data_IF_675348433039
#
_entry.id   IF_675348433039
#
_cell.length_a   1.000
_cell.length_b   1.000
_cell.length_c   1.000
_cell.angle_alpha   90.00
_cell.angle_beta   90.00
_cell.angle_gamma   90.00
#
_symmetry.space_group_name_H-M   'P 1'
#
loop_
_entity.id
_entity.type
_entity.pdbx_description
1 polymer ?
#
# COMPACT_ATOMS: atom_id res chain seq x y z
N UNK A 1 -0.88 -5.53 23.30
CA UNK A 1 -1.64 -5.45 22.40
C UNK A 1 -1.31 -5.46 21.22
N UNK A 2 -2.50 -6.32 20.58
CA UNK A 2 -2.04 -6.42 18.60
C UNK A 2 -2.90 -5.58 18.36
N UNK A 3 -2.70 -4.64 17.38
CA UNK A 3 -3.90 -3.86 17.18
C UNK A 3 -3.56 -4.01 15.26
N UNK A 4 -4.27 -5.24 15.26
CA UNK A 4 -5.07 -6.24 13.66
C UNK A 4 -5.45 -5.23 12.82
N UNK A 5 -5.55 -4.96 11.72
CA UNK A 5 -6.52 -4.71 10.46
C UNK A 5 -7.40 -5.93 10.48
N UNK A 6 -8.60 -5.55 10.17
CA UNK A 6 -9.56 -6.56 10.81
C UNK A 6 -9.55 -6.96 9.05
N UNK A 7 -9.16 -8.37 8.92
CA UNK A 7 -9.56 -8.93 7.59
C UNK A 7 -10.33 -8.88 6.28
N UNK A 8 -11.52 -8.36 6.58
CA UNK A 8 -12.58 -8.20 6.11
C UNK A 8 -13.03 -6.73 5.11
N UNK A 9 -11.50 -5.98 5.98
CA UNK A 9 -11.32 -4.90 5.52
C UNK A 9 -10.25 -4.63 4.16
N UNK A 10 -9.60 -6.18 4.02
CA UNK A 10 -8.66 -6.48 2.97
C UNK A 10 -9.04 -6.87 2.05
N UNK A 11 -10.20 -7.41 2.33
CA UNK A 11 -11.12 -8.48 0.57
C UNK A 11 -12.58 -8.80 1.45
N UNK A 12 -13.66 -8.86 0.49
CA UNK A 12 -14.73 -9.21 0.25
C UNK A 12 -14.81 -10.62 0.27
N UNK A 13 -14.15 -11.53 -0.06
CA UNK A 13 -13.74 -12.70 -0.39
C UNK A 13 -13.88 -13.57 1.04
N UNK A 14 -14.98 -14.23 1.66
CA UNK A 14 -15.24 -15.15 2.35
C UNK A 14 -13.74 -16.26 2.62
N UNK A 15 -13.42 -16.90 1.62
CA UNK A 15 -12.66 -18.10 1.88
C UNK A 15 -11.16 -16.86 2.20
N UNK A 16 -10.65 -16.05 1.61
CA UNK A 16 -9.61 -15.10 1.47
C UNK A 16 -9.95 -14.61 3.38
N UNK A 17 -10.77 -14.16 3.45
CA UNK A 17 -11.04 -13.77 5.27
C UNK A 17 -10.43 -14.90 5.97
N UNK A 18 -10.90 -15.73 5.41
CA UNK A 18 -10.73 -17.43 6.19
C UNK A 18 -9.67 -18.06 6.57
N UNK A 19 -9.10 -17.61 4.97
CA UNK A 19 -7.06 -18.25 5.22
C UNK A 19 -6.53 -16.85 5.82
N UNK A 20 -6.85 -15.72 5.86
CA UNK A 20 -5.99 -14.58 6.48
C UNK A 20 -6.05 -14.98 7.84
N UNK A 21 -6.97 -15.41 8.26
CA UNK A 21 -7.40 -15.41 9.85
C UNK A 21 -6.49 -16.80 10.47
N UNK A 22 -6.58 -17.74 9.46
CA UNK A 22 -5.83 -19.19 9.64
C UNK A 22 -4.46 -19.23 9.33
N UNK A 23 -3.97 -18.66 8.38
CA UNK A 23 -2.61 -18.33 8.41
C UNK A 23 -1.72 -18.11 9.85
N UNK A 24 -0.80 -19.43 10.18
CA UNK A 24 -0.09 -19.29 11.36
C UNK A 24 1.48 -18.25 10.97
N UNK A 25 1.45 -17.86 10.17
CA UNK A 25 2.82 -16.98 9.65
C UNK A 25 2.40 -15.71 9.04
N UNK A 26 1.23 -15.14 9.75
CA UNK A 26 0.55 -13.72 9.73
C UNK A 26 1.05 -13.35 10.80
N UNK A 27 2.14 -12.64 11.43
CA UNK A 27 2.32 -12.42 12.74
C UNK A 27 1.77 -11.62 13.69
N UNK A 28 1.31 -10.21 12.74
CA UNK A 28 0.27 -9.26 13.18
C UNK A 28 1.06 -8.85 14.42
N UNK A 29 2.09 -8.74 14.46
CA UNK A 29 3.71 -8.17 15.23
C UNK A 29 4.52 -7.29 14.79
N UNK A 30 4.65 -6.16 14.57
CA UNK A 30 5.77 -5.34 14.63
C UNK A 30 6.56 -4.62 15.86
N UNK A 31 8.09 -3.68 15.69
CA UNK A 31 8.36 -3.11 16.74
C UNK A 31 8.40 -1.79 16.33
N UNK A 32 8.56 -0.65 17.60
CA UNK A 32 8.18 0.21 17.81
C UNK A 32 9.51 1.25 16.38
N UNK A 33 10.51 0.52 15.98
CA UNK A 33 11.48 0.42 15.34
C UNK A 33 10.85 0.76 13.78
N UNK A 34 10.04 -0.63 13.69
CA UNK A 34 9.12 -0.83 12.34
C UNK A 34 8.30 0.11 11.97
N UNK A 35 7.74 0.72 13.06
CA UNK A 35 6.50 1.51 13.04
C UNK A 35 7.10 2.83 12.34
N UNK A 36 8.26 3.05 13.09
CA UNK A 36 8.68 4.43 12.77
C UNK A 36 9.34 4.71 11.39
N UNK A 37 10.19 3.42 11.11
CA UNK A 37 10.47 2.85 9.46
C UNK A 37 9.56 2.91 8.63
N UNK A 38 7.83 2.58 8.90
CA UNK A 38 7.04 2.31 8.03
C UNK A 38 6.59 4.27 7.89
N UNK A 39 6.39 4.91 8.57
CA UNK A 39 5.63 6.17 9.02
C UNK A 39 6.75 6.95 8.39
N UNK A 40 7.84 6.87 7.82
CA UNK A 40 8.96 7.29 7.13
C UNK A 40 9.24 7.25 6.07
N UNK A 41 8.85 6.09 5.18
CA UNK A 41 8.66 5.83 4.52
C UNK A 41 7.37 5.94 3.27
N UNK A 42 6.43 5.73 3.90
CA UNK A 42 4.60 6.70 3.70
C UNK A 42 5.00 7.78 3.61
N UNK A 43 6.02 9.39 4.16
CA UNK A 43 5.92 10.36 4.72
C UNK A 43 6.83 10.64 3.43
N UNK A 44 7.58 9.67 2.88
CA UNK A 44 8.78 10.14 1.85
C UNK A 44 7.81 9.66 0.27
N UNK A 45 6.91 9.09 0.43
CA UNK A 45 5.89 8.38 -0.81
C UNK A 45 5.10 10.31 -0.51
N UNK A 46 3.76 10.13 0.17
CA UNK A 46 3.29 11.42 -0.06
C UNK A 46 3.72 12.63 -0.30
N UNK A 47 5.26 13.16 -0.04
CA UNK A 47 5.77 14.28 -0.48
C UNK A 47 6.81 14.46 -1.73
N UNK A 48 6.05 13.44 -2.32
CA UNK A 48 6.74 13.25 -3.83
C UNK A 48 8.79 13.09 -3.98
N UNK A 49 9.11 12.37 -2.46
CA UNK A 49 10.67 12.46 -2.64
C UNK A 49 10.86 10.79 -3.24
N UNK A 50 9.82 9.64 -3.34
CA UNK A 50 10.50 8.75 -3.92
C UNK A 50 9.47 9.24 -5.23
N UNK A 51 10.46 8.99 -6.11
CA UNK A 51 10.23 8.69 -7.61
C UNK A 51 10.90 7.35 -8.25
N UNK A 52 9.99 7.63 -9.87
CA UNK A 52 10.57 6.53 -10.65
C UNK A 52 12.19 6.68 -10.96
N UNK A 53 13.06 5.49 -10.99
CA UNK A 53 14.15 5.33 -11.82
C UNK A 53 13.96 6.01 -13.02
N UNK A 54 15.24 6.71 -13.44
CA UNK A 54 15.61 7.15 -14.69
C UNK A 54 15.48 5.71 -15.97
N UNK A 55 14.75 5.78 -16.99
CA UNK A 55 14.90 4.76 -17.92
C UNK A 55 13.62 3.42 -17.64
N UNK A 56 12.75 3.90 -16.58
CA UNK A 56 11.74 3.49 -16.30
C UNK A 56 10.80 3.57 -17.73
N UNK A 57 9.96 2.41 -18.41
CA UNK A 57 8.79 2.82 -19.50
C UNK A 57 7.96 2.72 -19.31
N UNK A 58 7.44 1.79 -18.22
CA UNK A 58 5.93 1.43 -17.97
C UNK A 58 6.16 1.35 -16.30
N UNK A 59 4.84 1.29 -16.27
CA UNK A 59 4.15 0.84 -14.76
C UNK A 59 2.90 0.63 -14.71
N UNK A 60 2.62 -0.48 -13.96
CA UNK A 60 1.22 -1.04 -13.89
C UNK A 60 1.05 -0.73 -12.29
N UNK A 61 0.14 -0.38 -11.43
CA UNK A 61 -0.28 0.29 -10.48
C UNK A 61 -1.88 -0.33 -10.67
N UNK A 62 -1.97 -1.03 -9.00
CA UNK A 62 -3.22 -1.29 -8.99
C UNK A 62 -3.88 -1.16 -7.39
N UNK A 63 -4.95 -0.79 -6.96
CA UNK A 63 -5.20 -0.10 -5.55
C UNK A 63 -6.86 -0.34 -5.78
N UNK A 64 -7.40 -0.51 -4.46
CA UNK A 64 -8.82 -1.46 -4.38
C UNK A 64 -9.08 0.67 -4.26
N UNK A 65 -10.54 0.61 -4.26
CA UNK A 65 -10.92 2.10 -4.37
C UNK A 65 -11.50 2.16 -2.99
N UNK A 66 -11.80 1.12 -2.10
CA UNK A 66 -12.49 0.72 -1.12
C UNK A 66 -11.45 -0.04 0.08
N UNK A 67 -10.06 0.30 -0.33
CA UNK A 67 -9.27 -0.28 0.80
C UNK A 67 -9.61 0.49 2.05
N UNK A 68 -9.40 0.01 2.87
CA UNK A 68 -8.75 0.51 4.61
C UNK A 68 -7.57 0.54 4.99
N UNK A 69 -6.86 -0.44 4.02
CA UNK A 69 -6.03 -0.28 4.79
C UNK A 69 -4.81 0.80 4.46
N UNK A 70 -4.54 0.96 3.04
CA UNK A 70 -3.62 2.14 2.48
C UNK A 70 -4.87 3.33 1.95
N UNK A 71 -4.32 4.03 1.39
CA UNK A 71 -5.12 5.47 0.82
C UNK A 71 -5.27 4.88 -1.03
N UNK A 72 -6.29 4.84 -1.23
CA UNK A 72 -6.45 5.05 -2.98
C UNK A 72 -6.00 6.69 -3.36
N UNK A 73 -6.47 7.52 -3.22
CA UNK A 73 -6.23 9.14 -3.49
C UNK A 73 -4.46 9.22 -2.89
N UNK A 74 -4.13 8.51 -2.41
CA UNK A 74 -2.48 8.69 -1.95
C UNK A 74 -1.77 8.38 -3.49
N UNK A 75 -2.16 6.98 -3.86
CA UNK A 75 -2.12 6.02 -4.92
C UNK A 75 -1.94 6.74 -6.20
N UNK A 76 -2.91 7.27 -6.32
CA UNK A 76 -3.60 8.32 -7.33
C UNK A 76 -2.56 9.10 -7.69
N UNK A 77 -2.84 10.51 -6.53
CA UNK A 77 -1.82 11.47 -6.68
C UNK A 77 -0.31 11.19 -7.07
N UNK A 78 0.20 10.44 -6.04
CA UNK A 78 1.48 9.51 -6.24
C UNK A 78 2.00 9.17 -7.97
N UNK A 79 0.92 8.95 -8.55
CA UNK A 79 0.67 8.08 -9.90
C UNK A 79 0.94 9.37 -11.04
N UNK A 80 0.31 10.34 -10.57
CA UNK A 80 0.15 11.82 -11.53
C UNK A 80 1.38 12.52 -11.00
N UNK A 81 1.89 12.68 -10.13
CA UNK A 81 3.24 13.40 -9.85
C UNK A 81 4.58 12.53 -10.60
N UNK A 82 4.42 11.66 -11.16
CA UNK A 82 5.33 10.54 -12.14
C UNK A 82 5.71 11.27 -13.23
N UNK A 83 6.38 12.02 -13.77
CA UNK A 83 6.47 13.14 -15.09
C UNK A 83 7.35 12.17 -16.07
N UNK A 84 8.55 10.80 -15.51
CA UNK A 84 8.62 10.22 -16.83
C UNK A 84 7.84 9.21 -17.48
N UNK A 85 6.40 8.91 -17.11
CA UNK A 85 5.31 8.13 -17.65
C UNK A 85 4.62 9.58 -18.92
N UNK A 86 4.45 8.69 -20.12
CA UNK A 86 3.68 9.57 -21.10
C UNK A 86 2.38 9.65 -21.45
N UNK A 87 2.02 7.90 -20.76
CA UNK A 87 0.57 7.69 -21.38
C UNK A 87 -0.28 7.15 -19.93
N UNK A 88 -0.86 7.89 -18.85
CA UNK A 88 -0.86 7.59 -17.74
C UNK A 88 -2.69 7.28 -17.68
N UNK A 89 -3.30 6.48 -17.14
CA UNK A 89 -4.58 5.94 -16.71
C UNK A 89 -4.50 5.50 -15.46
N UNK A 90 -5.56 5.67 -14.62
CA UNK A 90 -5.66 5.83 -13.17
C UNK A 90 -7.09 4.55 -13.15
#
# INVERSE_FOLDING_TARGET
>A
MVSRLPPENLTRDPEVVKSINEDKLMHNTGTLEGLAGMLDRTAALNQGKTKLNPGIKSLWLGHGTEDKGTSFEGSEKWFNEQTGLKDKEF
#
